data_IF_274848233060
#
_entry.id   IF_274848233060
#
_cell.length_a   1.000
_cell.length_b   1.000
_cell.length_c   1.000
_cell.angle_alpha   90.00
_cell.angle_beta   90.00
_cell.angle_gamma   90.00
#
_symmetry.space_group_name_H-M   'P 1'
#
loop_
_entity.id
_entity.type
_entity.pdbx_description
1 polymer ?
#
# COMPACT_ATOMS: atom_id res chain seq x y z
N UNK A 1 -0.46 42.77 22.33
CA UNK A 1 -1.21 41.74 22.98
C UNK A 1 -2.02 41.50 21.69
N UNK A 2 -1.33 40.20 21.48
CA UNK A 2 -1.39 39.56 20.05
C UNK A 2 -3.15 38.30 20.70
N UNK A 3 -4.04 39.10 19.97
CA UNK A 3 -5.44 38.02 19.93
C UNK A 3 -4.51 36.77 19.14
N UNK A 4 -4.79 35.46 19.75
CA UNK A 4 -4.84 34.15 19.73
C UNK A 4 -5.69 34.21 18.87
N UNK A 5 -5.62 33.44 17.61
CA UNK A 5 -6.54 33.15 16.26
C UNK A 5 -6.45 31.75 16.85
N UNK A 6 -7.52 31.65 17.03
CA UNK A 6 -7.76 29.83 17.58
C UNK A 6 -8.37 29.65 15.96
N UNK A 7 -7.54 28.60 15.17
CA UNK A 7 -7.40 28.26 13.77
C UNK A 7 -8.54 27.23 14.10
N UNK A 8 -9.62 27.21 13.49
CA UNK A 8 -10.70 25.99 13.39
C UNK A 8 -10.71 25.89 12.15
N UNK A 9 -9.68 25.39 11.39
CA UNK A 9 -9.26 24.77 10.33
C UNK A 9 -8.74 22.97 10.52
N UNK A 10 -9.50 22.27 10.13
CA UNK A 10 -9.02 20.58 9.94
C UNK A 10 -10.53 19.63 10.49
N UNK A 11 -11.35 20.35 10.53
CA UNK A 11 -12.18 18.62 10.76
C UNK A 11 -12.86 18.38 9.42
N UNK A 12 -12.51 17.35 9.23
CA UNK A 12 -13.63 17.17 7.76
C UNK A 12 -15.03 17.65 8.14
N UNK A 13 -15.97 17.75 7.65
CA UNK A 13 -17.27 18.03 7.98
C UNK A 13 -17.62 16.60 8.27
N UNK A 14 -18.70 16.61 9.47
CA UNK A 14 -19.12 14.54 10.15
C UNK A 14 -20.28 14.79 9.42
N UNK A 15 -20.36 13.44 8.71
CA UNK A 15 -21.69 13.31 7.61
C UNK A 15 -23.02 13.51 8.58
N UNK A 16 -23.05 13.61 9.70
CA UNK A 16 -24.05 14.52 10.59
C UNK A 16 -24.15 16.05 10.28
N UNK A 17 -22.76 17.05 10.08
CA UNK A 17 -22.94 18.01 9.61
C UNK A 17 -23.99 18.28 8.29
N UNK A 18 -22.97 17.50 7.47
CA UNK A 18 -23.35 17.50 5.74
C UNK A 18 -24.86 17.03 6.03
N UNK A 19 -25.45 16.22 6.91
CA UNK A 19 -26.94 15.91 7.09
C UNK A 19 -27.74 17.22 7.20
N UNK A 20 -27.62 18.06 8.21
CA UNK A 20 -27.73 18.95 8.77
C UNK A 20 -27.86 19.99 7.90
N UNK A 21 -26.57 20.49 7.49
CA UNK A 21 -26.43 21.64 6.35
C UNK A 21 -27.69 20.98 4.89
N UNK A 22 -28.08 20.10 4.54
CA UNK A 22 -29.14 19.76 3.54
C UNK A 22 -30.32 20.35 4.21
N UNK A 23 -30.96 19.83 5.42
CA UNK A 23 -31.88 20.16 6.03
C UNK A 23 -32.51 21.73 6.07
N UNK A 24 -31.38 22.18 6.27
CA UNK A 24 -31.19 23.88 6.13
C UNK A 24 -31.05 24.28 5.06
N UNK A 25 -30.60 23.78 3.91
CA UNK A 25 -30.52 24.06 2.46
C UNK A 25 -32.20 23.74 2.12
N UNK A 26 -33.01 22.78 2.36
CA UNK A 26 -34.24 22.45 1.96
C UNK A 26 -35.17 23.46 2.65
N UNK A 27 -35.15 23.63 3.82
CA UNK A 27 -35.95 24.34 4.57
C UNK A 27 -35.68 25.99 3.86
N UNK A 28 -35.10 26.31 3.79
CA UNK A 28 -34.86 27.61 3.39
C UNK A 28 -35.30 27.69 1.47
N UNK A 29 -35.06 26.57 1.26
CA UNK A 29 -35.54 26.52 -0.85
C UNK A 29 -36.99 26.28 -0.47
N UNK A 30 -37.20 25.92 0.87
CA UNK A 30 -39.26 25.99 1.26
C UNK A 30 -39.37 27.43 1.38
N UNK A 31 -38.86 28.09 2.03
CA UNK A 31 -39.34 29.35 2.36
C UNK A 31 -38.96 30.29 1.23
N UNK A 32 -38.32 30.34 0.25
CA UNK A 32 -38.10 31.07 -1.02
C UNK A 32 -38.82 30.67 -2.08
N UNK A 33 -39.48 29.18 -2.11
CA UNK A 33 -40.57 29.50 -2.62
C UNK A 33 -42.32 29.48 -2.38
N UNK A 34 -42.33 29.75 -0.65
CA UNK A 34 -43.81 30.71 -0.23
C UNK A 34 -43.66 31.89 -0.86
N UNK A 35 -42.35 32.47 -0.98
CA UNK A 35 -42.39 33.70 -1.10
C UNK A 35 -42.66 34.47 -2.62
N UNK A 36 -42.50 32.90 -3.41
CA UNK A 36 -42.92 32.90 -5.04
C UNK A 36 -42.16 32.99 -5.74
N UNK A 37 -40.18 32.77 -5.18
CA UNK A 37 -39.42 32.92 -6.27
C UNK A 37 -39.52 31.78 -6.97
N UNK A 38 -39.02 31.22 -8.59
CA UNK A 38 -38.92 30.52 -8.99
C UNK A 38 -37.80 29.40 -9.21
N UNK A 39 -36.45 30.38 -9.57
CA UNK A 39 -35.58 30.38 -9.36
C UNK A 39 -34.41 30.84 -8.60
N UNK A 40 -32.91 30.30 -7.85
CA UNK A 40 -32.55 30.77 -7.16
C UNK A 40 -30.89 29.92 -7.64
N UNK A 41 -30.18 31.06 -7.30
CA UNK A 41 -28.61 30.84 -7.83
C UNK A 41 -28.24 30.44 -6.35
N UNK A 42 -27.33 28.81 -6.51
CA UNK A 42 -26.59 27.82 -5.44
C UNK A 42 -26.29 28.81 -4.53
N UNK A 43 -25.28 29.68 -4.90
CA UNK A 43 -24.55 30.47 -4.05
C UNK A 43 -24.87 31.14 -2.81
N UNK A 44 -26.13 31.65 -3.27
CA UNK A 44 -26.98 32.71 -2.90
C UNK A 44 -27.79 32.03 -1.80
N UNK A 45 -28.33 30.86 -1.97
CA UNK A 45 -28.51 30.14 -1.39
C UNK A 45 -28.01 29.77 0.06
N UNK A 46 -26.45 28.87 -0.46
CA UNK A 46 -25.42 28.92 0.42
C UNK A 46 -25.58 30.00 1.96
N UNK A 47 -25.38 31.21 0.92
CA UNK A 47 -24.98 32.59 1.29
C UNK A 47 -26.28 32.73 2.77
N UNK A 48 -27.70 32.72 2.68
CA UNK A 48 -28.89 32.44 2.80
C UNK A 48 -28.89 31.52 3.93
N UNK A 49 -28.55 30.34 3.67
CA UNK A 49 -28.10 29.23 5.20
C UNK A 49 -27.40 29.23 6.48
N UNK A 50 -26.06 29.85 5.54
CA UNK A 50 -24.80 29.93 6.58
C UNK A 50 -25.76 31.71 7.42
N UNK A 51 -26.41 32.35 7.05
CA UNK A 51 -26.78 33.93 7.78
C UNK A 51 -27.65 33.49 8.38
N UNK A 52 -28.91 32.70 7.87
CA UNK A 52 -29.63 31.80 9.19
C UNK A 52 -29.33 31.37 10.38
N UNK A 53 -28.16 30.06 9.64
CA UNK A 53 -27.68 29.50 10.95
C UNK A 53 -26.38 30.38 11.76
N UNK A 54 -26.00 31.78 11.41
CA UNK A 54 -25.36 32.66 12.27
C UNK A 54 -26.38 33.02 12.84
N UNK A 55 -27.78 33.76 12.22
CA UNK A 55 -28.77 34.31 13.65
C UNK A 55 -28.82 32.99 14.02
N UNK A 56 -29.53 32.13 13.95
CA UNK A 56 -29.71 30.91 15.11
C UNK A 56 -28.54 31.19 16.19
N UNK A 57 -27.22 30.85 15.96
CA UNK A 57 -26.34 31.00 17.01
C UNK A 57 -26.18 32.36 17.76
N UNK A 58 -26.25 33.25 16.92
CA UNK A 58 -26.35 34.46 18.06
C UNK A 58 -27.59 34.43 18.48
N UNK A 59 -28.90 34.13 18.66
CA UNK A 59 -29.57 34.40 19.36
C UNK A 59 -29.51 32.96 20.92
N UNK A 60 -29.38 31.62 20.17
CA UNK A 60 -28.65 31.02 21.23
C UNK A 60 -28.04 31.84 21.85
N UNK A 61 -26.14 32.40 21.36
CA UNK A 61 -25.19 32.91 22.09
C UNK A 61 -25.62 33.94 23.47
N UNK A 62 -27.30 34.48 23.04
CA UNK A 62 -27.52 35.97 23.61
C UNK A 62 -28.28 35.52 24.92
N UNK A 63 -29.04 34.35 24.56
CA UNK A 63 -30.15 33.40 25.39
C UNK A 63 -29.01 33.03 26.48
N UNK A 64 -27.81 32.11 26.02
CA UNK A 64 -27.16 31.60 26.94
C UNK A 64 -26.31 32.47 27.71
N UNK A 65 -25.95 33.97 26.98
CA UNK A 65 -25.05 34.82 28.25
C UNK A 65 -26.42 35.46 29.38
N UNK A 66 -27.25 35.65 28.97
CA UNK A 66 -28.66 35.70 29.54
C UNK A 66 -28.92 34.61 30.94
N UNK A 67 -28.85 33.48 30.86
CA UNK A 67 -28.99 32.28 31.61
C UNK A 67 -28.03 32.57 32.22
N UNK A 68 -26.60 32.17 32.18
CA UNK A 68 -25.32 32.00 33.13
C UNK A 68 -25.21 33.26 33.78
N UNK A 69 -25.76 34.58 33.28
CA UNK A 69 -26.16 35.66 34.36
C UNK A 69 -27.04 35.94 35.26
N UNK A 70 -27.94 34.82 35.16
CA UNK A 70 -29.48 34.79 36.30
C UNK A 70 -28.63 33.41 37.16
N UNK A 71 -27.47 33.34 36.86
CA UNK A 71 -26.88 31.70 37.51
C UNK A 71 -27.49 30.25 37.32
N UNK A 72 -28.23 30.43 36.00
CA UNK A 72 -28.95 29.15 35.95
C UNK A 72 -28.61 28.29 34.66
N UNK A 73 -28.76 27.01 34.30
CA UNK A 73 -28.33 26.19 33.02
C UNK A 73 -29.42 26.23 32.35
N UNK A 74 -30.86 25.88 33.04
CA UNK A 74 -31.95 25.30 31.83
C UNK A 74 -32.69 26.92 31.34
N UNK A 75 -33.13 26.71 30.18
CA UNK A 75 -33.44 27.98 29.85
C UNK A 75 -35.22 28.21 29.67
N UNK A 76 -35.61 29.37 29.74
CA UNK A 76 -36.89 29.71 29.90
C UNK A 76 -37.48 30.70 28.77
N UNK A 77 -38.69 30.52 28.26
CA UNK A 77 -38.97 30.88 27.25
C UNK A 77 -38.95 32.37 27.04
N UNK A 78 -39.02 32.98 28.38
CA UNK A 78 -39.08 34.35 28.40
C UNK A 78 -37.01 34.81 28.15
N UNK A 79 -36.15 34.07 28.36
CA UNK A 79 -34.82 34.27 28.46
C UNK A 79 -34.88 34.02 26.64
N UNK A 80 -35.72 33.38 25.94
CA UNK A 80 -35.26 33.19 24.11
C UNK A 80 -35.88 34.56 23.27
N UNK A 81 -37.50 34.91 24.44
CA UNK A 81 -37.79 36.00 23.74
C UNK A 81 -36.84 37.31 23.81
N UNK A 82 -36.22 37.60 25.16
CA UNK A 82 -34.88 38.57 25.12
C UNK A 82 -33.92 38.02 24.61
N UNK A 83 -33.34 36.83 23.93
CA UNK A 83 -32.03 36.86 22.61
C UNK A 83 -32.82 37.23 21.61
N UNK A 84 -34.27 37.49 21.65
CA UNK A 84 -34.83 37.28 19.83
C UNK A 84 -34.88 38.89 19.77
N UNK A 85 -35.67 39.69 21.08
CA UNK A 85 -35.48 40.91 20.96
C UNK A 85 -34.10 42.11 20.79
N UNK A 86 -32.98 41.36 21.29
CA UNK A 86 -31.56 41.93 21.66
C UNK A 86 -31.12 41.03 19.92
N UNK A 87 -31.48 40.21 19.02
CA UNK A 87 -30.84 40.24 18.02
C UNK A 87 -31.60 40.72 17.09
N UNK A 88 -32.83 41.67 17.58
CA UNK A 88 -33.56 42.68 16.24
C UNK A 88 -34.99 42.40 16.11
N UNK A 89 -35.08 41.02 16.06
CA UNK A 89 -36.50 40.46 15.96
C UNK A 89 -37.77 40.95 16.66
N UNK A 90 -38.54 41.75 16.02
CA UNK A 90 -39.57 41.25 16.52
C UNK A 90 -40.80 40.74 16.84
N UNK A 91 -41.05 40.07 18.05
CA UNK A 91 -41.96 39.07 18.35
C UNK A 91 -43.45 39.42 18.01
N UNK A 92 -43.93 40.66 18.00
CA UNK A 92 -45.15 40.92 17.68
C UNK A 92 -45.23 40.51 16.44
N UNK A 93 -44.26 40.59 15.44
CA UNK A 93 -44.84 40.30 14.00
C UNK A 93 -44.89 38.68 13.53
N UNK A 94 -44.39 38.08 14.52
CA UNK A 94 -44.52 36.02 14.79
C UNK A 94 -46.24 35.49 14.71
N UNK A 95 -46.83 36.55 15.47
CA UNK A 95 -48.14 35.60 15.60
C UNK A 95 -48.73 35.82 13.90
N UNK A 96 -48.40 37.18 13.72
CA UNK A 96 -49.28 37.05 12.45
C UNK A 96 -48.47 36.74 11.65
N UNK A 97 -47.67 36.10 11.71
CA UNK A 97 -46.61 35.16 10.61
C UNK A 97 -46.98 33.85 10.53
N UNK A 98 -47.42 33.57 12.16
CA UNK A 98 -48.22 32.49 12.47
C UNK A 98 -49.42 31.76 11.58
N UNK A 99 -50.04 33.21 11.81
CA UNK A 99 -51.53 33.46 11.08
C UNK A 99 -51.46 32.79 9.79
N UNK A 100 -51.01 34.08 8.80
CA UNK A 100 -50.28 33.50 7.31
C UNK A 100 -49.79 32.11 7.06
N UNK A 101 -48.98 31.79 8.07
CA UNK A 101 -48.71 30.28 7.75
C UNK A 101 -49.35 29.58 7.31
N UNK A 102 -50.53 29.73 8.59
CA UNK A 102 -51.90 29.02 8.43
C UNK A 102 -52.45 28.76 7.30
N UNK A 103 -52.88 29.99 6.79
CA UNK A 103 -54.19 29.79 5.74
C UNK A 103 -53.30 29.87 4.33
N UNK A 104 -52.48 30.43 4.27
CA UNK A 104 -50.96 29.46 2.62
C UNK A 104 -50.95 28.41 2.96
N UNK A 105 -52.33 27.63 2.09
CA UNK A 105 -52.49 25.86 1.98
C UNK A 105 -51.64 25.57 0.83
N UNK A 106 -50.24 25.35 2.03
CA UNK A 106 -48.71 24.97 1.09
C UNK A 106 -48.13 24.44 2.29
N UNK A 107 -49.27 23.62 3.54
CA UNK A 107 -49.16 22.55 4.53
C UNK A 107 -48.05 21.53 3.94
N UNK A 108 -47.96 21.28 2.34
CA UNK A 108 -47.47 20.11 1.30
C UNK A 108 -45.88 20.45 1.20
N UNK A 109 -45.50 21.53 1.56
CA UNK A 109 -44.36 22.29 1.44
C UNK A 109 -43.13 22.30 2.16
N UNK A 110 -43.51 21.81 3.31
CA UNK A 110 -42.44 21.88 4.46
C UNK A 110 -42.14 20.68 4.99
N UNK A 111 -42.17 19.61 4.13
CA UNK A 111 -41.88 18.11 4.43
C UNK A 111 -40.39 18.14 4.67
N UNK A 112 -39.59 18.33 5.40
CA UNK A 112 -37.96 17.93 5.63
C UNK A 112 -37.98 16.82 5.43
N UNK A 113 -37.71 16.26 4.58
CA UNK A 113 -37.54 14.43 4.57
C UNK A 113 -36.13 14.25 6.06
N UNK A 114 -36.64 13.62 7.10
CA UNK A 114 -35.97 12.80 7.71
C UNK A 114 -34.71 12.79 7.04
N UNK A 115 -33.48 12.73 7.92
CA UNK A 115 -32.06 12.20 7.64
C UNK A 115 -32.32 10.59 7.44
N UNK A 116 -31.84 9.50 6.42
CA UNK A 116 -31.49 8.26 6.13
C UNK A 116 -30.76 7.88 7.28
N UNK A 117 -31.50 7.15 8.58
CA UNK A 117 -31.32 6.60 9.44
C UNK A 117 -30.12 5.73 8.85
N UNK A 118 -29.07 5.57 9.42
CA UNK A 118 -27.63 4.63 9.37
C UNK A 118 -28.43 3.31 9.65
N UNK A 119 -28.81 2.47 9.10
CA UNK A 119 -28.66 0.85 9.97
C UNK A 119 -27.79 0.68 10.75
N UNK A 120 -28.31 0.28 11.44
CA UNK A 120 -27.32 -0.12 13.12
C UNK A 120 -26.55 -1.39 12.29
N UNK A 121 -25.28 -1.11 12.64
CA UNK A 121 -23.90 -1.64 11.88
C UNK A 121 -24.00 -2.87 12.11
N UNK A 122 -23.96 -4.04 11.47
CA UNK A 122 -24.53 -5.32 11.60
C UNK A 122 -23.30 -6.12 12.70
N UNK A 123 -24.04 -6.37 13.40
CA UNK A 123 -23.66 -7.32 14.75
C UNK A 123 -22.54 -7.71 14.92
N UNK A 124 -21.33 -7.31 15.46
CA UNK A 124 -20.09 -8.15 15.24
C UNK A 124 -19.97 -9.40 15.92
N UNK A 125 -19.20 -10.11 15.38
CA UNK A 125 -19.81 -11.84 14.98
C UNK A 125 -18.54 -12.22 16.87
N UNK A 126 -19.60 -12.72 17.36
CA UNK A 126 -19.18 -13.21 18.17
C UNK A 126 -18.81 -14.60 18.58
N UNK A 127 -17.25 -14.58 18.89
CA UNK A 127 -16.92 -16.31 18.90
C UNK A 127 -16.56 -16.76 20.22
N UNK A 128 -16.88 -17.88 19.82
CA UNK A 128 -16.46 -18.72 21.71
C UNK A 128 -17.48 -18.11 22.82
N UNK A 129 -16.50 -18.60 24.03
CA UNK A 129 -17.95 -18.53 25.07
C UNK A 129 -17.50 -17.16 26.13
N UNK A 130 -18.15 -15.98 26.45
CA UNK A 130 -17.98 -14.96 27.40
C UNK A 130 -16.95 -15.76 28.61
N UNK A 131 -15.93 -15.15 29.12
CA UNK A 131 -15.54 -15.88 30.44
C UNK A 131 -16.70 -14.65 31.53
N UNK A 132 -17.20 -15.27 32.24
CA UNK A 132 -17.87 -14.80 33.76
C UNK A 132 -17.01 -13.43 34.46
N UNK A 133 -17.60 -12.36 34.55
CA UNK A 133 -16.76 -11.54 35.42
C UNK A 133 -16.16 -12.13 36.82
N UNK A 134 -14.85 -11.86 36.67
CA UNK A 134 -14.51 -12.08 38.13
C UNK A 134 -15.30 -11.28 39.65
N UNK A 135 -15.50 -11.52 40.49
CA UNK A 135 -16.17 -11.05 41.76
C UNK A 135 -15.48 -9.47 42.07
N UNK A 136 -14.25 -9.44 41.49
CA UNK A 136 -13.56 -7.70 42.16
C UNK A 136 -14.13 -6.81 40.96
N UNK A 137 -14.79 -7.28 40.00
CA UNK A 137 -15.33 -6.20 38.87
C UNK A 137 -16.67 -5.90 39.14
N UNK A 138 -17.25 -4.89 39.36
CA UNK A 138 -18.67 -4.40 40.13
C UNK A 138 -19.79 -4.33 38.71
N UNK A 139 -20.81 -4.91 38.37
CA UNK A 139 -21.60 -4.76 37.62
C UNK A 139 -21.94 -3.84 36.48
N UNK A 140 -21.94 -2.71 36.90
CA UNK A 140 -22.32 -1.19 35.95
C UNK A 140 -21.15 -1.28 35.18
N UNK A 141 -19.78 -2.03 35.23
CA UNK A 141 -18.61 -1.71 34.28
C UNK A 141 -18.81 -2.63 33.18
N UNK A 142 -18.57 -2.11 31.82
CA UNK A 142 -19.36 -2.71 30.93
C UNK A 142 -18.61 -4.13 30.66
N UNK A 143 -18.96 -5.02 29.61
CA UNK A 143 -18.66 -6.44 30.02
C UNK A 143 -17.28 -6.69 28.86
N UNK A 144 -16.38 -7.56 29.64
CA UNK A 144 -15.38 -7.48 28.84
C UNK A 144 -15.90 -8.07 27.48
N UNK A 145 -14.62 -8.06 26.63
CA UNK A 145 -14.34 -8.27 25.09
C UNK A 145 -14.02 -9.85 25.16
N UNK A 146 -14.62 -10.35 24.03
CA UNK A 146 -14.24 -11.60 23.41
C UNK A 146 -13.09 -12.21 24.18
N UNK A 147 -12.58 -13.94 24.66
CA UNK A 147 -11.74 -13.76 25.02
C UNK A 147 -10.01 -13.82 24.08
N UNK A 148 -11.11 -13.78 22.26
CA UNK A 148 -10.08 -13.94 21.56
C UNK A 148 -9.95 -12.36 21.23
N UNK A 149 -10.21 -11.64 21.42
CA UNK A 149 -10.04 -10.04 21.40
C UNK A 149 -8.68 -10.10 22.45
N UNK A 150 -8.33 -10.73 22.97
CA UNK A 150 -7.12 -10.12 24.41
C UNK A 150 -6.29 -11.24 24.94
N UNK A 151 -6.66 -12.27 24.65
CA UNK A 151 -5.75 -14.15 25.28
C UNK A 151 -5.38 -14.31 23.96
N UNK A 152 -3.71 -14.03 23.69
CA UNK A 152 -3.56 -14.76 22.99
C UNK A 152 -3.06 -16.44 23.25
N UNK A 153 -3.48 -17.41 22.22
CA UNK A 153 -3.82 -18.26 22.90
C UNK A 153 -2.20 -19.10 21.78
N UNK A 154 -1.13 -19.48 22.42
CA UNK A 154 -0.59 -20.22 21.77
C UNK A 154 -0.48 -21.38 20.94
N UNK A 155 -0.90 -21.36 20.07
CA UNK A 155 -1.05 -22.41 18.84
C UNK A 155 0.47 -23.27 19.29
N UNK A 156 0.78 -23.75 20.20
CA UNK A 156 2.06 -25.17 19.79
C UNK A 156 1.12 -26.25 19.34
N UNK A 157 1.19 -26.73 18.21
CA UNK A 157 0.63 -28.00 17.88
C UNK A 157 1.66 -28.92 18.49
N UNK A 158 0.71 -29.80 18.98
CA UNK A 158 1.77 -30.94 19.70
C UNK A 158 3.17 -31.66 18.91
N UNK A 159 4.37 -30.92 19.42
CA UNK A 159 5.59 -31.91 18.82
C UNK A 159 5.31 -33.03 18.85
N UNK A 160 5.26 -33.66 17.49
CA UNK A 160 5.59 -35.15 17.23
C UNK A 160 6.77 -35.91 18.25
N UNK A 161 6.43 -36.95 19.14
CA UNK A 161 7.01 -37.24 19.84
C UNK A 161 7.45 -38.40 19.29
N UNK A 162 7.25 -38.67 18.06
CA UNK A 162 7.78 -40.20 18.16
C UNK A 162 9.26 -40.59 17.72
N UNK A 163 9.51 -41.72 18.66
CA UNK A 163 11.42 -41.50 18.79
C UNK A 163 12.06 -42.08 17.36
N UNK A 164 11.49 -42.70 16.49
CA UNK A 164 11.85 -43.03 15.22
C UNK A 164 11.59 -41.92 14.18
N UNK A 165 10.76 -41.22 13.99
CA UNK A 165 10.81 -40.03 13.04
C UNK A 165 12.04 -38.92 13.93
N UNK A 166 11.80 -38.71 14.79
CA UNK A 166 13.28 -37.96 15.10
C UNK A 166 14.03 -38.39 15.07
N UNK A 167 14.60 -39.53 15.01
CA UNK A 167 16.09 -40.34 14.90
C UNK A 167 16.41 -40.23 13.29
N UNK A 168 15.48 -40.28 12.98
CA UNK A 168 15.30 -40.11 11.14
C UNK A 168 15.72 -39.07 10.51
N UNK A 169 15.07 -37.99 11.22
CA UNK A 169 15.35 -36.60 10.53
C UNK A 169 16.63 -36.09 11.42
N UNK A 170 16.75 -36.05 12.59
CA UNK A 170 18.04 -36.03 13.53
C UNK A 170 19.20 -36.64 11.76
N UNK A 171 19.01 -37.88 12.18
CA UNK A 171 20.28 -38.47 10.71
C UNK A 171 20.25 -37.87 9.35
N UNK A 172 19.11 -37.63 9.29
CA UNK A 172 18.97 -36.71 7.42
C UNK A 172 19.28 -35.44 7.41
N UNK A 173 19.51 -34.71 8.43
CA UNK A 173 19.69 -33.15 8.62
C UNK A 173 21.74 -33.58 8.87
N UNK A 174 21.94 -34.28 9.43
CA UNK A 174 23.17 -34.59 9.91
C UNK A 174 24.24 -34.78 8.82
N UNK A 175 23.23 -35.74 7.76
CA UNK A 175 23.47 -35.91 6.42
C UNK A 175 23.65 -35.11 5.05
N UNK A 176 22.89 -34.17 5.03
CA UNK A 176 22.46 -33.18 4.34
C UNK A 176 23.49 -32.19 4.90
N UNK A 177 23.44 -31.60 6.02
CA UNK A 177 24.79 -30.89 7.08
C UNK A 177 25.92 -31.21 6.39
N UNK A 178 26.67 -32.34 6.75
CA UNK A 178 27.69 -32.70 5.47
C UNK A 178 27.82 -33.03 4.14
N UNK A 179 26.94 -33.63 3.66
CA UNK A 179 26.80 -33.26 2.25
C UNK A 179 26.80 -31.74 1.63
N UNK A 180 26.12 -30.65 2.52
CA UNK A 180 26.04 -29.16 2.24
C UNK A 180 27.64 -28.52 2.08
N UNK A 181 28.04 -29.03 3.46
CA UNK A 181 29.58 -28.39 3.91
C UNK A 181 30.56 -29.46 2.37
N UNK A 182 30.27 -30.07 2.34
CA UNK A 182 31.16 -31.10 1.24
C UNK A 182 30.51 -30.29 -0.18
N UNK A 183 29.81 -30.16 -0.45
CA UNK A 183 29.97 -29.55 -1.81
C UNK A 183 29.97 -28.02 -2.03
N UNK A 184 29.86 -27.48 -0.50
CA UNK A 184 30.57 -25.86 -0.51
C UNK A 184 31.82 -25.86 -0.53
N UNK A 185 32.73 -26.45 0.06
CA UNK A 185 34.01 -26.83 -0.13
C UNK A 185 34.75 -27.54 -1.50
N UNK A 186 34.20 -28.52 -2.11
CA UNK A 186 34.30 -28.46 -3.51
C UNK A 186 33.99 -27.58 -4.44
N UNK A 187 32.98 -26.14 -4.17
CA UNK A 187 33.01 -25.39 -4.94
C UNK A 187 33.97 -24.04 -4.91
N UNK A 188 34.69 -23.86 -3.82
CA UNK A 188 35.11 -22.78 -3.53
C UNK A 188 36.66 -23.10 -4.10
N UNK A 189 37.00 -24.34 -3.23
CA UNK A 189 38.55 -25.00 -3.95
C UNK A 189 39.08 -25.70 -5.01
N UNK A 190 39.71 -25.45 -5.84
CA UNK A 190 39.76 -26.22 -7.20
C UNK A 190 40.07 -27.96 -6.77
N UNK A 191 38.98 -28.37 -7.22
CA UNK A 191 39.27 -29.82 -7.41
C UNK A 191 39.25 -30.23 -8.74
N UNK A 192 39.98 -32.00 -8.93
CA UNK A 192 40.01 -33.21 -9.70
C UNK A 192 38.67 -33.97 -9.51
N UNK A 193 38.54 -34.62 -10.61
CA UNK A 193 37.58 -35.55 -10.43
C UNK A 193 38.38 -37.25 -10.33
N UNK A 194 37.73 -38.01 -9.67
CA UNK A 194 38.76 -39.16 -10.24
C UNK A 194 38.70 -40.02 -11.34
N UNK A 195 37.39 -39.81 -11.72
CA UNK A 195 37.03 -40.52 -13.14
C UNK A 195 36.79 -39.54 -14.36
N UNK A 196 38.58 -39.93 -15.18
CA UNK A 196 38.56 -38.63 -16.23
C UNK A 196 37.60 -38.70 -17.23
N UNK A 197 37.54 -39.87 -17.77
CA UNK A 197 36.38 -40.28 -18.60
C UNK A 197 34.95 -39.81 -18.14
N UNK A 198 34.49 -39.54 -16.88
CA UNK A 198 33.35 -39.08 -16.38
C UNK A 198 33.43 -37.53 -16.48
N UNK A 199 34.70 -36.76 -16.26
CA UNK A 199 34.77 -35.71 -16.48
C UNK A 199 34.89 -34.55 -17.64
N UNK A 200 35.34 -35.79 -18.85
CA UNK A 200 35.39 -35.57 -20.00
C UNK A 200 33.75 -35.30 -20.64
N UNK A 201 33.02 -36.14 -20.33
CA UNK A 201 31.58 -36.23 -20.36
C UNK A 201 30.95 -35.21 -20.08
N UNK A 202 30.83 -34.93 -18.72
CA UNK A 202 30.31 -33.78 -17.99
C UNK A 202 30.88 -32.12 -18.43
N UNK A 203 32.12 -32.11 -18.52
CA UNK A 203 32.32 -30.99 -19.70
C UNK A 203 31.92 -30.64 -21.06
N UNK A 204 31.25 -31.92 -22.36
CA UNK A 204 31.04 -32.11 -22.96
C UNK A 204 29.37 -31.41 -22.81
N UNK A 205 28.23 -31.89 -21.65
CA UNK A 205 27.43 -32.06 -21.30
C UNK A 205 27.23 -30.46 -21.00
N UNK A 206 28.08 -29.89 -20.41
CA UNK A 206 28.06 -28.37 -19.77
C UNK A 206 28.86 -27.34 -21.01
N UNK A 207 29.40 -27.38 -22.15
CA UNK A 207 29.36 -27.00 -23.27
C UNK A 207 27.51 -27.13 -23.83
N UNK A 208 27.29 -27.54 -24.42
CA UNK A 208 26.17 -28.14 -24.50
C UNK A 208 24.59 -27.82 -24.14
N UNK A 209 25.00 -27.86 -22.80
CA UNK A 209 23.78 -26.69 -21.89
C UNK A 209 23.89 -25.28 -21.84
N UNK A 210 25.23 -24.87 -21.76
CA UNK A 210 25.65 -23.44 -22.31
C UNK A 210 25.50 -23.20 -23.69
N UNK A 211 25.37 -23.56 -24.55
CA UNK A 211 25.23 -23.40 -25.83
C UNK A 211 23.83 -23.51 -26.00
N UNK A 212 22.87 -24.10 -25.65
CA UNK A 212 21.44 -24.24 -25.84
C UNK A 212 20.94 -23.41 -25.17
N UNK A 213 21.57 -22.77 -23.87
CA UNK A 213 20.92 -21.29 -23.78
C UNK A 213 21.19 -20.40 -23.77
N UNK A 214 22.61 -19.81 -24.11
CA UNK A 214 22.46 -19.24 -25.89
C UNK A 214 21.63 -19.14 -26.87
N UNK A 215 21.89 -20.02 -27.11
CA UNK A 215 20.58 -19.93 -28.49
C UNK A 215 19.03 -19.22 -28.24
N UNK A 216 18.50 -20.13 -26.75
CA UNK A 216 17.82 -19.81 -26.68
C UNK A 216 17.52 -18.12 -26.25
N UNK A 217 18.26 -18.16 -25.69
CA UNK A 217 18.62 -16.38 -25.39
C UNK A 217 18.46 -15.29 -26.54
N UNK A 218 19.57 -15.89 -27.25
CA UNK A 218 19.17 -15.17 -29.15
C UNK A 218 18.11 -15.31 -30.00
N UNK A 219 17.43 -16.65 -29.84
CA UNK A 219 16.02 -16.59 -30.24
C UNK A 219 15.11 -15.64 -29.75
N UNK A 220 15.35 -15.76 -28.54
CA UNK A 220 14.22 -14.80 -27.40
C UNK A 220 14.48 -13.19 -27.90
N UNK A 221 15.39 -12.43 -27.99
CA UNK A 221 15.88 -11.48 -28.47
C UNK A 221 15.42 -10.98 -29.67
N UNK A 222 15.85 -11.96 -30.45
CA UNK A 222 15.26 -11.84 -32.32
C UNK A 222 13.73 -11.90 -32.24
N UNK A 223 13.20 -12.48 -31.22
CA UNK A 223 11.61 -12.66 -31.34
C UNK A 223 10.55 -10.96 -31.15
N UNK A 224 11.46 -10.79 -29.81
CA UNK A 224 11.27 -9.31 -29.14
C UNK A 224 11.55 -8.58 -30.52
N UNK A 225 12.17 -8.32 -31.39
CA UNK A 225 13.29 -7.25 -32.01
C UNK A 225 12.07 -7.38 -33.29
N UNK A 226 11.79 -8.49 -33.52
CA UNK A 226 10.86 -8.68 -34.66
C UNK A 226 9.26 -8.09 -34.19
N UNK A 227 8.68 -8.13 -33.38
CA UNK A 227 7.60 -7.72 -32.69
C UNK A 227 7.47 -6.05 -32.40
N UNK A 228 8.30 -5.44 -33.10
CA UNK A 228 8.62 -4.13 -33.69
C UNK A 228 7.94 -3.61 -34.40
N UNK A 229 6.73 -2.75 -34.70
CA UNK A 229 5.79 -2.53 -35.75
C UNK A 229 6.48 -1.79 -36.45
N UNK A 230 6.67 -1.28 -37.29
CA UNK A 230 7.27 -0.76 -38.71
C UNK A 230 6.55 1.19 -39.23
N UNK A 231 7.50 1.87 -38.16
CA UNK A 231 7.30 3.28 -38.69
C UNK A 231 8.55 3.63 -39.71
N UNK A 232 7.35 3.92 -40.60
CA UNK A 232 7.59 4.25 -42.18
C UNK A 232 9.35 5.34 -41.92
N UNK A 233 10.26 5.36 -43.19
CA UNK A 233 10.79 6.16 -44.00
C UNK A 233 11.08 7.91 -43.58
N UNK A 234 12.34 8.04 -43.24
CA UNK A 234 13.15 9.25 -44.28
C UNK A 234 14.32 8.69 -44.64
N UNK A 235 14.84 9.07 -46.07
CA UNK A 235 16.23 8.40 -46.61
C UNK A 235 16.76 9.45 -46.91
N UNK A 236 18.67 9.08 -46.65
CA UNK A 236 19.58 9.95 -47.20
C UNK A 236 20.55 10.01 -45.58
N UNK A 237 21.71 9.44 -45.66
CA UNK A 237 23.21 10.05 -46.55
C UNK A 237 23.94 8.79 -46.60
N UNK A 238 24.60 8.78 -47.81
CA UNK A 238 25.51 7.43 -48.69
C UNK A 238 26.91 8.75 -48.16
N UNK A 239 27.93 7.82 -47.24
CA UNK A 239 29.12 8.25 -48.09
C UNK A 239 29.94 6.53 -47.64
N UNK A 240 29.91 6.12 -48.87
CA UNK A 240 31.43 4.88 -48.51
C UNK A 240 32.51 5.08 -47.96
N UNK A 241 32.82 4.34 -47.32
CA UNK A 241 34.79 4.42 -47.88
C UNK A 241 34.99 2.94 -47.42
N UNK A 242 35.73 2.66 -48.63
CA UNK A 242 36.29 0.97 -48.81
C UNK A 242 37.07 0.53 -48.20
N UNK A 243 37.51 -1.13 -47.51
CA UNK A 243 38.76 -1.44 -47.88
C UNK A 243 39.54 -2.33 -46.39
N UNK A 244 39.30 -3.30 -46.61
CA UNK A 244 39.89 -4.90 -46.59
C UNK A 244 40.63 -4.81 -45.61
N UNK A 245 40.62 -6.03 -44.53
CA UNK A 245 41.27 -6.95 -43.81
C UNK A 245 43.35 -6.69 -43.18
N UNK A 246 43.02 -7.12 -42.28
CA UNK A 246 43.97 -7.70 -41.33
C UNK A 246 43.40 -9.00 -40.46
N UNK A 247 43.51 -9.86 -40.08
CA UNK A 247 43.44 -10.65 -39.26
C UNK A 247 44.18 -10.51 -38.29
N UNK A 248 43.93 -11.00 -36.85
CA UNK A 248 44.81 -11.37 -35.67
C UNK A 248 44.58 -10.01 -34.76
N UNK A 249 43.20 -10.63 -33.47
CA UNK A 249 43.81 -10.61 -32.37
C UNK A 249 42.97 -11.37 -31.26
N UNK A 250 42.73 -12.82 -31.07
CA UNK A 250 42.06 -13.32 -29.80
C UNK A 250 42.47 -12.47 -28.53
N UNK A 251 41.65 -11.80 -28.16
CA UNK A 251 41.52 -11.77 -26.26
C UNK A 251 40.95 -10.44 -25.81
N UNK A 252 40.01 -10.67 -25.08
CA UNK A 252 39.01 -9.56 -24.15
C UNK A 252 37.89 -9.54 -25.18
N UNK A 253 36.75 -10.15 -25.60
CA UNK A 253 36.00 -9.61 -25.38
C UNK A 253 34.50 -9.11 -24.45
N UNK A 254 34.92 -7.89 -23.53
CA UNK A 254 34.40 -7.53 -23.17
C UNK A 254 33.53 -6.95 -23.91
N UNK A 255 32.24 -6.87 -24.50
CA UNK A 255 31.56 -6.33 -25.06
C UNK A 255 31.01 -4.67 -24.61
N UNK A 256 31.85 -4.32 -25.75
CA UNK A 256 31.66 -2.51 -26.25
C UNK A 256 30.28 -2.32 -25.94
N UNK A 257 30.00 -1.43 -25.14
CA UNK A 257 28.61 -0.48 -25.18
C UNK A 257 28.03 -0.16 -26.35
N UNK A 258 27.01 -0.58 -26.78
CA UNK A 258 26.27 0.27 -27.63
C UNK A 258 25.51 1.41 -27.63
N UNK A 259 25.64 2.81 -28.39
CA UNK A 259 25.17 3.95 -28.02
C UNK A 259 23.75 3.85 -27.69
N UNK A 260 22.72 4.85 -26.56
CA UNK A 260 21.84 4.78 -26.23
C UNK A 260 20.97 5.14 -27.29
N UNK A 261 20.07 4.57 -27.74
CA UNK A 261 18.74 4.88 -28.70
C UNK A 261 17.71 5.93 -27.77
N UNK A 262 17.20 7.04 -28.53
CA UNK A 262 15.71 7.24 -27.69
C UNK A 262 14.98 6.40 -27.93
N UNK A 263 13.71 6.29 -27.34
CA UNK A 263 12.37 5.82 -27.05
C UNK A 263 12.28 5.18 -25.86
N UNK A 264 11.02 6.06 -25.53
CA UNK A 264 10.48 5.67 -24.21
C UNK A 264 9.91 3.83 -24.02
N UNK A 265 9.60 3.27 -25.18
CA UNK A 265 9.39 1.68 -24.88
C UNK A 265 10.60 0.80 -25.14
N UNK A 266 11.87 1.57 -25.70
CA UNK A 266 13.06 0.56 -25.76
C UNK A 266 14.04 0.67 -23.93
N UNK A 267 13.54 1.65 -23.54
CA UNK A 267 13.50 1.68 -21.82
C UNK A 267 13.13 0.47 -20.72
N UNK A 268 11.43 0.41 -21.23
CA UNK A 268 11.02 -0.34 -20.49
C UNK A 268 11.28 -2.24 -20.50
N UNK A 269 11.89 -2.43 -21.66
CA UNK A 269 12.15 -3.70 -22.64
C UNK A 269 13.63 -3.90 -22.16
N UNK A 270 14.15 -2.85 -22.44
CA UNK A 270 15.92 -3.05 -21.81
C UNK A 270 15.88 -2.58 -20.19
N UNK A 271 15.03 -2.55 -19.46
CA UNK A 271 15.03 -2.72 -17.87
C UNK A 271 13.81 -3.71 -17.12
N UNK A 272 13.37 -4.84 -18.40
CA UNK A 272 13.04 -5.89 -18.41
C UNK A 272 14.28 -6.83 -18.28
N UNK A 273 14.95 -6.89 -19.36
CA UNK A 273 16.18 -7.75 -19.29
C UNK A 273 17.18 -7.17 -18.80
N UNK A 274 17.79 -6.02 -18.14
CA UNK A 274 18.05 -5.79 -17.08
C UNK A 274 17.88 -6.49 -15.52
N UNK A 275 16.04 -6.54 -15.79
CA UNK A 275 16.04 -6.86 -14.51
C UNK A 275 16.37 -8.53 -14.16
N UNK A 276 15.84 -9.50 -15.54
CA UNK A 276 15.98 -10.66 -15.60
C UNK A 276 17.60 -10.91 -15.77
N UNK A 277 18.46 -10.43 -15.88
CA UNK A 277 19.94 -10.62 -15.51
C UNK A 277 20.60 -10.04 -14.44
N UNK A 278 19.88 -8.82 -13.84
CA UNK A 278 20.23 -8.90 -12.25
C UNK A 278 20.15 -9.79 -11.19
N UNK A 279 18.96 -10.54 -11.82
CA UNK A 279 18.82 -11.83 -10.63
C UNK A 279 19.29 -13.36 -11.12
N UNK A 280 19.52 -13.34 -12.28
CA UNK A 280 19.80 -14.65 -12.57
C UNK A 280 21.38 -14.94 -13.28
N UNK A 281 22.17 -15.29 -12.07
CA UNK A 281 23.79 -15.57 -12.75
C UNK A 281 23.93 -16.40 -13.66
N UNK A 282 24.38 -16.38 -14.69
CA UNK A 282 24.93 -17.30 -15.99
C UNK A 282 25.62 -18.45 -15.45
N UNK A 283 25.45 -19.49 -15.27
CA UNK A 283 25.65 -20.75 -15.23
C UNK A 283 27.25 -20.90 -15.97
N UNK A 284 28.13 -20.89 -15.49
CA UNK A 284 29.58 -21.28 -15.36
C UNK A 284 29.83 -22.31 -15.84
N UNK A 285 30.59 -23.09 -16.67
CA UNK A 285 30.92 -24.62 -17.15
C UNK A 285 31.29 -24.91 -15.55
N UNK A 286 31.97 -24.52 -15.08
CA UNK A 286 32.13 -25.38 -12.98
C UNK A 286 31.22 -25.17 -12.64
N UNK A 287 30.28 -24.31 -12.62
CA UNK A 287 28.74 -24.82 -11.54
C UNK A 287 28.47 -25.70 -12.11
N UNK A 288 27.89 -26.10 -13.60
CA UNK A 288 27.30 -27.15 -14.00
C UNK A 288 28.25 -28.50 -13.75
N UNK A 289 29.64 -28.85 -13.86
CA UNK A 289 30.39 -29.72 -13.73
C UNK A 289 29.65 -29.74 -12.23
N UNK A 290 29.70 -29.39 -11.24
CA UNK A 290 29.87 -29.33 -9.81
C UNK A 290 27.94 -29.71 -9.60
N UNK A 291 27.36 -29.30 -10.46
CA UNK A 291 25.28 -29.85 -10.36
C UNK A 291 25.74 -31.73 -10.91
N UNK A 292 26.35 -31.64 -12.01
CA UNK A 292 26.04 -33.21 -12.31
C UNK A 292 27.25 -34.18 -11.74
N UNK A 293 28.15 -33.72 -11.26
CA UNK A 293 29.40 -34.26 -10.79
C UNK A 293 29.08 -34.70 -9.13
N UNK A 294 28.89 -36.03 -8.86
CA UNK A 294 28.70 -36.54 -7.57
C UNK A 294 29.66 -36.04 -6.61
N UNK A 295 29.72 -35.64 -5.69
CA UNK A 295 30.72 -34.68 -4.18
C UNK A 295 31.53 -36.18 -4.07
N UNK A 296 31.28 -37.58 -4.24
CA UNK A 296 32.05 -38.47 -3.76
C UNK A 296 33.50 -38.97 -4.51
N UNK A 297 32.95 -38.67 -5.68
CA UNK A 297 33.96 -38.57 -7.21
C UNK A 297 35.01 -37.05 -6.89
N UNK A 298 35.04 -36.62 -5.82
CA UNK A 298 35.78 -35.20 -6.53
C UNK A 298 36.71 -35.38 -4.97
N UNK A 299 37.91 -35.05 -5.57
CA UNK A 299 39.23 -34.44 -4.17
C UNK A 299 39.55 -33.05 -4.32
N UNK A 300 39.56 -32.65 -3.51
CA UNK A 300 40.33 -31.37 -3.19
C UNK A 300 41.29 -31.31 -3.27
N UNK A 301 42.47 -30.53 -4.17
CA UNK A 301 43.55 -30.30 -4.22
C UNK A 301 44.19 -29.45 -2.95
N UNK A 302 44.84 -30.26 -2.35
CA UNK A 302 44.97 -29.33 -0.82
C UNK A 302 46.21 -27.99 -1.72
N UNK A 303 45.65 -27.05 -0.78
CA UNK A 303 46.18 -25.48 -0.90
C UNK A 303 47.43 -25.67 -0.20
N UNK A 304 48.39 -25.33 -0.60
CA UNK A 304 49.47 -24.98 0.66
C UNK A 304 49.34 -23.56 0.71
N UNK A 305 47.50 -23.39 1.41
CA UNK A 305 47.98 -22.08 1.72
C UNK A 305 48.14 -22.12 3.23
N UNK A 306 49.70 -21.43 3.65
CA UNK A 306 50.60 -21.67 4.64
C UNK A 306 49.42 -20.48 6.06
N UNK A 307 49.26 -19.34 5.30
CA UNK A 307 48.84 -18.07 5.72
C UNK A 307 47.49 -17.52 5.21
N UNK A 308 46.24 -17.70 5.63
CA UNK A 308 44.71 -17.61 5.03
C UNK A 308 44.75 -15.99 4.93
N UNK A 309 45.10 -15.47 6.46
CA UNK A 309 45.24 -14.08 7.05
C UNK A 309 45.70 -13.19 6.15
N UNK A 310 46.72 -13.80 5.82
CA UNK A 310 48.40 -12.54 5.04
C UNK A 310 47.16 -11.98 3.13
N UNK A 311 46.73 -13.30 2.82
CA UNK A 311 45.70 -12.85 1.84
C UNK A 311 44.16 -11.40 1.38
N UNK A 312 43.97 -11.92 3.09
CA UNK A 312 42.92 -10.79 3.64
C UNK A 312 43.64 -9.65 4.17
N UNK A 313 44.75 -9.84 4.68
CA UNK A 313 45.21 -8.29 4.56
C UNK A 313 45.75 -7.33 3.40
N UNK A 314 46.33 -8.16 2.16
CA UNK A 314 46.84 -7.75 1.01
C UNK A 314 45.64 -6.91 -0.06
N UNK A 315 44.41 -7.33 0.25
CA UNK A 315 42.77 -7.02 -0.40
C UNK A 315 42.62 -5.87 -0.33
N UNK A 316 43.42 -4.99 0.32
CA UNK A 316 42.91 -3.67 0.63
C UNK A 316 43.53 -2.43 -0.48
N UNK A 317 44.11 -3.24 -1.68
CA UNK A 317 44.74 -1.65 -2.67
C UNK A 317 45.03 -2.37 -3.72
N UNK A 318 43.22 -2.74 -4.38
CA UNK A 318 43.73 -2.45 -6.27
C UNK A 318 42.53 -2.21 -6.59
#
# INVERSE_FOLDING_TARGET
>A
MQSSQISAENYSPTTVECAFWQVMRQAIGVICKEVGFTHTVPSVLEFLVERMLNHIRNVCATTKLMIENAARTAATPSDTIYGLTRCGTDIHTLIQYFEQLKYTKCTDSLRVRPPRRTNPSPQMLKVGKKRPRPSYIPSWMPPFPDPYTYIKTAVCGDPDVDYITTRKLDSANRRNASNALTNYMLRIHPSFTLLPILEAGTRVHALERIEKQKHMKKAQLQQLLESRPSTSNDPGDLMEHDGEQLENTVKSSSISFLNPIKGEEANELGAKIAYDEMFNLPETESSIRHLITPSWCQILIPMDDDVPYVAALLAADL
#
